data_IF_530858315096
#
_entry.id   IF_530858315096
#
_cell.length_a   1.000
_cell.length_b   1.000
_cell.length_c   1.000
_cell.angle_alpha   90.00
_cell.angle_beta   90.00
_cell.angle_gamma   90.00
#
_symmetry.space_group_name_H-M   'P 1'
#
loop_
_entity.id
_entity.type
_entity.pdbx_description
1 polymer ?
#
# COMPACT_ATOMS: atom_id res chain seq x y z
N UNK A 1 -5.51 5.98 55.06
CA UNK A 1 -6.50 4.97 55.01
C UNK A 1 -5.53 4.08 53.85
N UNK A 2 -4.58 3.11 54.06
CA UNK A 2 -4.13 2.38 53.30
C UNK A 2 -4.91 1.91 52.19
N UNK A 3 -4.55 1.61 50.84
CA UNK A 3 -5.38 1.09 50.29
C UNK A 3 -5.22 -0.60 49.80
N UNK A 4 -4.06 -1.44 50.82
CA UNK A 4 -4.30 -2.44 50.83
C UNK A 4 -5.56 -2.96 51.72
N UNK A 5 -6.13 -2.18 53.01
CA UNK A 5 -6.73 -2.39 54.18
C UNK A 5 -8.33 -1.83 53.56
N UNK A 6 -8.73 -0.79 52.37
CA UNK A 6 -9.34 -0.83 51.52
C UNK A 6 -9.69 -1.95 51.19
N UNK A 7 -9.19 -2.63 50.19
CA UNK A 7 -9.22 -3.57 49.21
C UNK A 7 -10.16 -4.85 50.40
N UNK A 8 -8.85 -5.27 51.22
CA UNK A 8 -9.57 -6.17 51.82
C UNK A 8 -10.95 -6.09 52.83
N UNK A 9 -11.24 -4.64 52.98
CA UNK A 9 -12.04 -4.21 53.98
C UNK A 9 -13.75 -4.62 52.63
N UNK A 10 -13.11 -4.70 51.53
CA UNK A 10 -14.23 -4.93 50.55
C UNK A 10 -14.53 -5.89 50.64
N UNK A 11 -13.69 -7.35 50.82
CA UNK A 11 -14.13 -8.47 50.50
C UNK A 11 -14.48 -8.74 51.54
N UNK A 12 -14.41 -8.35 53.09
CA UNK A 12 -14.80 -8.24 54.08
C UNK A 12 -16.47 -7.94 54.26
N UNK A 13 -16.84 -6.90 53.62
CA UNK A 13 -18.23 -6.48 53.02
C UNK A 13 -18.87 -7.21 52.41
N UNK A 14 -18.32 -7.74 51.34
CA UNK A 14 -19.16 -8.62 50.61
C UNK A 14 -19.28 -10.02 51.30
N UNK A 15 -18.88 -10.90 52.38
CA UNK A 15 -18.97 -12.15 52.73
C UNK A 15 -19.98 -11.70 54.15
N UNK A 16 -19.91 -10.23 54.80
CA UNK A 16 -20.92 -9.71 55.64
C UNK A 16 -22.35 -9.76 55.33
N UNK A 17 -22.34 -9.68 53.95
CA UNK A 17 -23.88 -8.84 53.10
C UNK A 17 -24.26 -10.50 52.60
N UNK A 18 -23.35 -11.35 52.43
CA UNK A 18 -23.93 -12.57 52.04
C UNK A 18 -24.46 -13.06 53.56
N UNK A 19 -23.50 -13.35 54.55
CA UNK A 19 -23.75 -14.28 55.62
C UNK A 19 -25.14 -13.34 56.62
N UNK A 20 -25.37 -11.51 56.39
CA UNK A 20 -26.70 -11.26 56.98
C UNK A 20 -28.15 -11.92 56.09
N UNK A 21 -27.81 -11.70 54.54
CA UNK A 21 -28.57 -12.26 54.07
C UNK A 21 -28.93 -14.31 53.94
N UNK A 22 -28.24 -14.50 54.38
CA UNK A 22 -28.62 -16.12 55.11
C UNK A 22 -29.12 -16.65 56.04
N UNK A 23 -28.85 -15.21 57.10
CA UNK A 23 -29.26 -15.52 58.68
C UNK A 23 -30.57 -14.88 58.71
N UNK A 24 -30.67 -13.54 58.20
CA UNK A 24 -31.55 -12.70 58.61
C UNK A 24 -33.01 -13.07 57.59
N UNK A 25 -32.90 -13.69 56.24
CA UNK A 25 -33.96 -13.46 55.48
C UNK A 25 -34.05 -14.76 54.45
N UNK A 26 -35.16 -15.31 54.22
CA UNK A 26 -36.02 -16.23 53.76
C UNK A 26 -35.59 -15.85 52.01
N UNK A 27 -34.27 -15.76 51.53
CA UNK A 27 -33.93 -15.65 50.18
C UNK A 27 -33.63 -16.86 49.24
N UNK A 28 -34.39 -16.53 47.90
CA UNK A 28 -33.68 -17.77 47.29
C UNK A 28 -32.38 -17.36 46.83
N UNK A 29 -31.81 -18.45 46.14
CA UNK A 29 -30.33 -18.39 45.41
C UNK A 29 -30.26 -17.15 44.61
N UNK A 30 -31.34 -17.32 43.67
CA UNK A 30 -31.76 -15.94 42.76
C UNK A 30 -31.42 -14.09 42.79
N UNK A 31 -31.99 -14.32 44.07
CA UNK A 31 -32.59 -13.36 45.05
C UNK A 31 -30.94 -12.63 45.76
N UNK A 32 -30.27 -13.31 46.09
CA UNK A 32 -29.38 -13.22 46.73
C UNK A 32 -27.86 -12.98 45.46
N UNK A 33 -27.99 -13.55 44.43
CA UNK A 33 -27.18 -13.24 43.54
C UNK A 33 -27.64 -11.58 42.74
N UNK A 34 -28.92 -11.24 42.54
CA UNK A 34 -29.10 -10.32 42.41
C UNK A 34 -28.26 -9.06 43.70
N UNK A 35 -28.48 -9.16 44.76
CA UNK A 35 -28.12 -8.09 45.71
C UNK A 35 -26.47 -8.14 45.84
N UNK A 36 -26.03 -9.25 45.77
CA UNK A 36 -24.24 -9.51 46.04
C UNK A 36 -23.29 -9.50 44.48
N UNK A 37 -24.14 -9.99 43.60
CA UNK A 37 -23.69 -10.04 42.24
C UNK A 37 -22.71 -8.70 41.67
N UNK A 38 -23.20 -7.64 41.86
CA UNK A 38 -23.00 -6.22 41.66
C UNK A 38 -21.86 -5.79 42.89
N UNK A 39 -21.82 -6.64 44.27
CA UNK A 39 -20.81 -6.04 44.72
C UNK A 39 -19.90 -7.33 44.62
N UNK A 40 -19.32 -7.90 44.34
CA UNK A 40 -18.88 -9.41 44.09
C UNK A 40 -18.19 -8.73 42.65
N UNK A 41 -18.69 -8.17 41.58
CA UNK A 41 -18.00 -7.48 40.50
C UNK A 41 -17.19 -6.61 40.65
N UNK A 42 -17.53 -5.30 41.35
CA UNK A 42 -17.18 -4.18 42.20
C UNK A 42 -15.96 -4.95 42.66
N UNK A 43 -16.02 -5.61 43.52
CA UNK A 43 -14.82 -5.97 44.76
C UNK A 43 -13.63 -7.09 43.83
N UNK A 44 -14.22 -7.71 43.02
CA UNK A 44 -13.00 -8.38 41.57
C UNK A 44 -12.28 -7.19 40.60
N UNK A 45 -13.01 -6.14 40.43
CA UNK A 45 -12.96 -5.42 39.39
C UNK A 45 -11.58 -4.53 40.17
N UNK A 46 -11.77 -3.96 41.85
CA UNK A 46 -11.02 -3.35 42.96
C UNK A 46 -9.84 -3.93 42.76
N UNK A 47 -9.99 -5.46 43.17
CA UNK A 47 -8.35 -5.93 43.28
C UNK A 47 -7.64 -6.39 42.30
N UNK A 48 -8.20 -6.34 41.04
CA UNK A 48 -7.71 -6.75 39.65
C UNK A 48 -6.96 -5.55 39.86
N UNK A 49 -7.50 -3.83 39.70
CA UNK A 49 -6.94 -2.72 39.63
C UNK A 49 -5.52 -2.68 40.70
N UNK A 50 -6.11 -3.27 41.91
CA UNK A 50 -4.86 -2.95 42.95
C UNK A 50 -4.18 -3.82 42.44
N UNK A 51 -4.13 -5.02 41.69
CA UNK A 51 -2.84 -5.40 41.43
C UNK A 51 -1.97 -4.75 40.36
N UNK A 52 -2.70 -4.32 39.48
CA UNK A 52 -2.44 -3.98 37.80
C UNK A 52 -1.25 -2.48 38.40
N UNK A 53 -2.28 -2.15 39.48
CA UNK A 53 -0.78 -0.88 39.87
C UNK A 53 0.24 -1.41 41.01
N UNK A 54 0.31 -2.75 41.35
CA UNK A 54 1.23 -3.10 41.56
C UNK A 54 0.94 -3.20 43.58
N UNK A 55 -0.11 -3.14 43.52
CA UNK A 55 -0.42 -2.68 45.32
C UNK A 55 0.25 -1.61 45.66
N UNK A 56 1.24 -1.63 46.90
CA UNK A 56 2.00 -0.90 47.56
C UNK A 56 3.18 -0.62 47.21
N UNK A 57 3.87 -1.12 46.07
CA UNK A 57 4.93 -1.10 45.36
C UNK A 57 5.00 0.07 44.90
N UNK A 58 4.08 0.47 43.88
CA UNK A 58 4.31 1.95 43.61
C UNK A 58 4.78 3.04 44.37
N UNK A 59 3.63 3.18 45.42
CA UNK A 59 4.34 4.29 47.15
C UNK A 59 5.60 3.85 47.41
N UNK A 60 5.80 2.50 47.40
CA UNK A 60 7.30 2.75 48.01
C UNK A 60 8.34 3.11 46.84
N UNK A 61 8.32 2.55 45.78
CA UNK A 61 9.17 3.39 44.72
C UNK A 61 9.21 5.08 44.24
N UNK A 62 7.61 5.18 44.08
CA UNK A 62 8.05 6.67 44.31
C UNK A 62 8.75 7.45 46.20
N UNK A 63 8.51 7.22 46.88
CA UNK A 63 9.02 7.51 48.14
C UNK A 63 10.44 7.10 47.76
N UNK A 64 11.04 6.22 47.28
CA UNK A 64 12.32 5.95 47.65
C UNK A 64 12.80 6.84 46.46
N UNK A 65 12.26 6.94 45.16
CA UNK A 65 12.93 7.91 43.92
C UNK A 65 12.70 9.29 44.44
N UNK A 66 11.58 9.53 45.27
CA UNK A 66 12.01 10.58 45.51
C UNK A 66 12.90 11.70 46.83
N UNK A 67 13.15 10.61 47.93
CA UNK A 67 14.73 10.54 48.60
C UNK A 67 16.12 10.86 47.55
N UNK A 68 15.95 9.54 47.10
CA UNK A 68 17.09 9.84 46.12
C UNK A 68 17.73 11.00 45.48
N UNK A 69 16.22 11.69 44.63
CA UNK A 69 16.21 12.79 44.38
C UNK A 69 16.36 14.11 44.89
N UNK A 70 16.22 13.55 46.23
CA UNK A 70 15.95 14.79 47.29
C UNK A 70 15.39 15.73 47.55
N UNK A 71 13.74 15.45 47.24
CA UNK A 71 12.56 15.61 46.90
C UNK A 71 11.84 15.60 47.48
N UNK A 72 10.85 17.02 48.37
CA UNK A 72 9.87 17.23 49.23
C UNK A 72 8.11 16.92 48.81
N UNK A 73 8.29 17.36 47.33
CA UNK A 73 7.27 17.68 47.26
C UNK A 73 6.36 16.34 46.10
N UNK A 74 5.64 16.17 45.65
CA UNK A 74 4.95 15.32 44.50
C UNK A 74 5.37 16.03 42.95
N UNK A 75 5.09 17.25 43.30
CA UNK A 75 4.88 18.29 42.39
C UNK A 75 6.03 18.33 41.66
N UNK A 76 7.48 18.53 42.32
CA UNK A 76 8.99 18.46 42.24
C UNK A 76 8.98 17.04 41.25
N UNK A 77 8.58 15.66 41.42
CA UNK A 77 8.85 14.76 41.23
C UNK A 77 7.98 14.69 39.93
N UNK A 78 6.73 15.43 39.32
CA UNK A 78 6.10 15.58 38.51
C UNK A 78 6.33 16.16 37.53
N UNK A 79 7.58 17.51 38.01
CA UNK A 79 8.01 18.26 36.99
C UNK A 79 9.34 17.87 36.32
N UNK A 80 10.18 17.05 37.19
CA UNK A 80 11.15 16.11 36.79
C UNK A 80 10.86 14.89 35.86
N UNK A 81 9.73 14.28 36.08
CA UNK A 81 9.69 13.83 35.07
C UNK A 81 9.23 14.43 33.68
N UNK A 82 8.54 15.20 33.55
CA UNK A 82 7.90 16.21 32.84
C UNK A 82 9.28 16.80 31.97
N UNK A 83 10.29 17.22 32.53
CA UNK A 83 11.32 17.51 31.92
C UNK A 83 12.62 16.49 31.34
N UNK A 84 11.79 15.18 31.84
CA UNK A 84 13.00 14.19 30.87
C UNK A 84 13.86 13.76 32.23
N UNK A 85 13.94 14.10 33.33
CA UNK A 85 15.35 14.16 34.13
C UNK A 85 15.70 13.16 35.03
N UNK A 86 14.63 11.88 35.35
CA UNK A 86 14.75 10.68 35.68
C UNK A 86 15.62 10.06 34.98
N UNK A 87 16.91 10.34 35.07
CA UNK A 87 17.89 9.39 34.80
C UNK A 87 18.51 8.87 35.86
N UNK A 88 19.00 8.01 36.06
CA UNK A 88 20.21 6.96 37.17
C UNK A 88 21.36 8.09 36.59
N UNK A 89 21.97 8.41 37.85
CA UNK A 89 23.25 9.75 37.82
C UNK A 89 24.47 9.03 37.20
N UNK A 90 24.49 7.48 36.55
CA UNK A 90 25.71 7.02 36.13
C UNK A 90 25.53 7.88 34.12
N UNK A 91 24.65 7.69 33.91
CA UNK A 91 24.71 7.73 32.19
C UNK A 91 24.01 9.22 31.39
N UNK A 92 24.35 10.15 32.20
CA UNK A 92 24.15 11.52 31.78
C UNK A 92 25.13 12.06 30.99
N UNK A 93 26.39 11.52 31.28
CA UNK A 93 27.52 12.58 30.70
C UNK A 93 28.12 12.01 29.07
N UNK A 94 27.70 10.77 29.27
CA UNK A 94 28.31 10.07 27.72
C UNK A 94 27.22 9.60 26.77
N UNK A 95 25.75 10.30 27.44
CA UNK A 95 24.46 10.10 26.24
C UNK A 95 24.52 11.74 25.77
N UNK A 96 25.09 12.61 26.28
CA UNK A 96 24.54 13.70 26.20
C UNK A 96 25.58 14.12 24.65
N UNK A 97 26.97 13.99 25.13
CA UNK A 97 27.84 13.87 24.22
C UNK A 97 27.48 13.34 22.95
N UNK A 98 27.38 11.90 22.73
CA UNK A 98 27.04 10.86 21.62
C UNK A 98 25.68 11.46 20.89
N UNK A 99 25.03 12.11 21.42
CA UNK A 99 23.42 12.44 21.05
C UNK A 99 24.10 13.89 19.96
N UNK A 100 24.98 14.62 20.14
CA UNK A 100 25.44 16.01 19.93
C UNK A 100 26.36 15.60 18.83
N UNK A 101 27.03 14.81 18.87
CA UNK A 101 28.14 14.27 17.93
C UNK A 101 26.89 13.68 16.39
N UNK A 102 26.36 12.17 17.20
CA UNK A 102 25.16 12.12 15.65
C UNK A 102 24.36 13.13 14.91
N UNK A 103 24.08 14.38 16.04
CA UNK A 103 23.48 15.24 15.10
C UNK A 103 24.40 16.21 14.14
N UNK A 104 25.98 16.65 14.93
CA UNK A 104 26.83 17.22 13.80
C UNK A 104 26.95 15.93 12.70
N UNK A 105 27.26 14.67 13.05
CA UNK A 105 27.44 13.98 11.84
C UNK A 105 26.00 13.92 10.75
N UNK A 106 24.92 13.61 10.92
CA UNK A 106 23.67 14.16 10.67
C UNK A 106 23.40 15.01 9.92
N UNK A 107 24.10 16.55 10.35
CA UNK A 107 24.10 17.40 9.76
C UNK A 107 24.79 17.29 8.51
N UNK A 108 26.17 17.07 8.79
CA UNK A 108 27.55 17.07 7.41
C UNK A 108 26.35 15.87 6.52
N UNK A 109 26.24 14.83 6.79
CA UNK A 109 25.67 14.10 5.61
C UNK A 109 24.34 14.54 5.03
N UNK A 110 23.31 15.53 5.80
CA UNK A 110 22.61 16.07 4.77
C UNK A 110 23.08 17.17 4.33
N UNK A 111 23.81 18.10 4.05
CA UNK A 111 24.64 18.94 3.60
C UNK A 111 25.40 18.57 2.54
N UNK A 112 26.16 17.23 2.10
CA UNK A 112 26.51 16.58 1.33
C UNK A 112 25.55 15.89 0.65
N UNK A 113 24.32 15.58 0.94
CA UNK A 113 23.25 14.72 0.22
C UNK A 113 22.37 16.31 -0.84
N UNK A 114 22.19 17.54 -0.55
CA UNK A 114 22.24 18.28 -0.73
C UNK A 114 22.94 19.09 -1.83
N UNK A 115 24.19 19.22 -1.30
CA UNK A 115 25.44 19.21 -2.82
C UNK A 115 25.00 18.23 -4.17
N UNK A 116 25.06 16.91 -3.64
CA UNK A 116 25.07 16.29 -4.48
C UNK A 116 23.54 16.12 -5.28
N UNK A 117 22.18 16.33 -4.69
CA UNK A 117 21.26 16.78 -5.05
C UNK A 117 20.97 18.08 -6.64
N UNK A 118 21.67 18.74 -5.84
CA UNK A 118 22.14 20.44 -6.42
C UNK A 118 22.83 19.95 -7.63
N UNK A 119 24.22 18.77 -7.75
CA UNK A 119 24.73 18.68 -9.25
C UNK A 119 23.69 17.73 -9.89
N UNK A 120 23.34 16.82 -9.48
CA UNK A 120 22.47 15.90 -10.01
C UNK A 120 21.45 17.10 -11.10
N UNK A 121 20.88 17.77 -10.35
CA UNK A 121 19.80 18.90 -10.85
C UNK A 121 20.75 19.76 -12.25
N UNK A 122 21.48 20.08 -11.60
CA UNK A 122 22.51 20.39 -12.74
C UNK A 122 22.82 19.99 -14.14
N UNK A 123 23.25 18.40 -13.99
CA UNK A 123 23.82 17.05 -14.56
C UNK A 123 22.63 17.13 -15.66
N UNK A 124 21.23 17.25 -15.45
CA UNK A 124 19.57 16.77 -15.46
C UNK A 124 19.53 17.97 -16.51
N UNK A 125 19.62 19.25 -16.23
CA UNK A 125 19.68 20.69 -17.06
C UNK A 125 20.62 20.76 -18.25
N UNK A 126 21.52 19.98 -18.30
CA UNK A 126 22.23 19.72 -19.22
C UNK A 126 21.88 18.86 -20.12
N UNK A 127 21.41 17.68 -19.61
CA UNK A 127 21.07 16.36 -20.49
C UNK A 127 19.59 17.05 -21.45
N UNK A 128 18.90 17.94 -20.42
CA UNK A 128 17.84 18.39 -21.13
C UNK A 128 17.85 19.27 -22.35
N UNK A 129 18.86 20.15 -22.25
CA UNK A 129 19.31 21.17 -23.66
C UNK A 129 19.90 20.15 -24.09
N UNK A 130 20.48 18.79 -24.09
CA UNK A 130 20.90 18.30 -25.19
C UNK A 130 19.75 17.60 -25.73
N UNK A 131 18.98 17.01 -25.12
CA UNK A 131 17.74 15.98 -26.28
C UNK A 131 17.23 17.17 -26.66
N UNK A 132 16.71 18.86 -26.23
CA UNK A 132 16.10 19.45 -27.17
C UNK A 132 16.58 19.72 -28.37
N UNK A 133 17.48 19.76 -28.34
CA UNK A 133 18.99 20.10 -29.69
C UNK A 133 18.57 18.68 -30.56
N UNK A 134 18.76 17.81 -29.89
CA UNK A 134 18.98 16.56 -30.87
C UNK A 134 17.47 16.39 -31.15
N UNK A 135 16.10 16.60 -30.62
CA UNK A 135 15.35 16.35 -31.00
C UNK A 135 15.06 17.05 -32.57
N UNK A 136 15.27 18.63 -32.28
CA UNK A 136 15.23 19.51 -33.24
C UNK A 136 15.97 18.98 -34.73
N UNK A 137 17.04 18.80 -34.08
CA UNK A 137 18.08 18.16 -35.13
C UNK A 137 17.31 17.10 -36.18
N UNK A 138 16.83 15.60 -35.32
CA UNK A 138 16.54 14.93 -35.65
C UNK A 138 14.79 15.06 -36.71
N UNK A 139 14.05 16.07 -36.08
CA UNK A 139 13.18 16.82 -37.03
C UNK A 139 13.32 17.66 -38.50
N UNK A 140 14.12 18.33 -37.98
CA UNK A 140 15.55 19.19 -39.29
C UNK A 140 15.84 17.94 -40.62
N UNK A 141 16.78 16.72 -40.14
CA UNK A 141 16.75 15.77 -41.15
C UNK A 141 15.71 14.99 -41.59
N UNK A 142 14.34 14.86 -40.82
CA UNK A 142 13.20 14.08 -41.14
C UNK A 142 12.75 14.94 -42.42
N UNK A 143 12.67 16.52 -42.00
CA UNK A 143 12.14 17.28 -43.02
C UNK A 143 12.97 17.30 -44.22
N UNK A 144 14.58 16.91 -44.21
CA UNK A 144 15.23 16.42 -45.33
C UNK A 144 15.14 15.53 -46.06
N UNK A 145 14.90 14.10 -45.04
CA UNK A 145 13.97 12.93 -45.67
C UNK A 145 12.88 13.34 -46.72
N UNK A 146 12.27 14.05 -46.07
CA UNK A 146 10.62 14.25 -47.03
C UNK A 146 11.02 14.74 -48.13
N UNK A 147 11.86 15.64 -48.41
CA UNK A 147 12.10 17.06 -49.44
C UNK A 147 13.01 15.41 -50.26
N UNK A 148 14.29 14.93 -49.88
CA UNK A 148 14.59 13.86 -50.99
C UNK A 148 13.96 12.62 -51.23
N UNK A 149 12.48 12.23 -50.85
CA UNK A 149 11.85 11.68 -51.19
C UNK A 149 10.83 12.05 -52.36
N UNK A 150 10.37 13.53 -52.13
CA UNK A 150 9.86 14.45 -53.01
C UNK A 150 10.66 13.98 -54.31
N UNK A 151 11.41 14.61 -54.50
CA UNK A 151 12.63 14.65 -55.30
C UNK A 151 13.14 13.29 -56.16
N UNK A 152 12.97 12.18 -55.30
CA UNK A 152 13.49 10.47 -55.46
C UNK A 152 12.16 10.36 -56.82
N UNK A 153 11.08 10.86 -56.19
CA UNK A 153 9.71 10.29 -56.81
C UNK A 153 9.45 11.38 -58.07
N UNK A 154 9.91 12.52 -58.29
CA UNK A 154 9.90 13.05 -59.28
C UNK A 154 10.73 12.73 -60.86
N UNK A 155 11.82 11.83 -60.41
CA UNK A 155 12.84 11.59 -61.00
C UNK A 155 12.83 10.55 -61.64
N UNK A 156 11.63 9.49 -60.69
CA UNK A 156 10.92 7.94 -61.15
C UNK A 156 9.97 7.92 -62.33
N UNK A 157 10.15 7.00 -63.41
CA UNK A 157 8.91 6.67 -64.29
C UNK A 157 7.98 5.90 -63.51
N UNK A 158 6.51 6.54 -63.77
CA UNK A 158 5.38 6.17 -62.74
C UNK A 158 4.58 5.08 -63.62
N UNK A 159 5.45 4.19 -64.05
CA UNK A 159 4.80 2.53 -64.70
C UNK A 159 5.77 1.55 -64.25
N UNK A 160 7.20 1.94 -64.38
CA UNK A 160 8.36 1.05 -63.65
C UNK A 160 8.51 1.13 -62.26
N UNK A 161 8.90 2.23 -61.72
CA UNK A 161 9.54 3.10 -60.72
C UNK A 161 11.08 3.17 -61.26
N UNK A 162 11.63 2.59 -62.23
CA UNK A 162 12.95 3.08 -62.58
C UNK A 162 13.42 4.94 -62.61
N UNK A 163 14.33 4.89 -61.86
CA UNK A 163 14.81 6.44 -62.11
C UNK A 163 16.01 7.27 -63.85
N UNK A 164 15.65 8.06 -64.32
CA UNK A 164 16.94 8.24 -65.20
C UNK A 164 15.39 8.79 -67.05
N UNK A 165 14.28 7.85 -66.46
CA UNK A 165 12.90 8.07 -67.62
C UNK A 165 11.98 8.38 -67.61
N UNK A 166 11.30 9.27 -68.22
CA UNK A 166 9.55 8.97 -68.19
C UNK A 166 8.67 8.49 -68.95
N UNK A 167 7.51 8.30 -68.28
CA UNK A 167 6.89 7.22 -69.02
C UNK A 167 6.24 6.45 -69.93
N UNK A 168 6.87 8.03 -70.81
CA UNK A 168 6.33 8.18 -72.35
C UNK A 168 7.90 7.25 -73.13
N UNK A 169 8.92 7.02 -72.50
CA UNK A 169 10.58 6.23 -72.57
C UNK A 169 10.54 5.16 -72.33
N UNK A 170 9.47 4.50 -71.60
CA UNK A 170 9.63 3.26 -70.61
C UNK A 170 9.32 2.17 -71.49
N UNK A 171 10.73 1.53 -72.01
CA UNK A 171 10.79 -0.10 -72.13
C UNK A 171 9.99 -0.44 -71.51
N UNK A 172 9.99 -0.93 -70.21
CA UNK A 172 9.44 -1.84 -69.52
C UNK A 172 7.86 -2.26 -69.46
N UNK A 173 8.05 -4.10 -70.46
CA UNK A 173 6.90 -4.76 -69.96
C UNK A 173 6.04 -4.77 -69.30
N UNK A 174 4.49 -4.11 -69.11
CA UNK A 174 3.84 -3.89 -68.33
C UNK A 174 3.55 -5.31 -67.09
N UNK A 175 4.68 -5.00 -65.98
CA UNK A 175 4.59 -5.99 -64.79
C UNK A 175 3.14 -5.36 -64.07
N UNK A 176 2.24 -6.64 -64.12
CA UNK A 176 0.65 -6.71 -63.41
C UNK A 176 1.13 -6.53 -62.08
N UNK A 177 0.79 -5.56 -61.57
CA UNK A 177 1.27 -5.06 -59.77
C UNK A 177 0.71 -5.77 -58.98
N UNK A 178 1.45 -7.10 -58.79
CA UNK A 178 1.19 -7.47 -57.89
C UNK A 178 0.82 -6.86 -56.69
N UNK A 179 -0.51 -6.72 -56.42
CA UNK A 179 -1.04 -5.98 -54.93
C UNK A 179 -0.10 -6.81 -53.93
N UNK A 180 1.11 -5.88 -53.48
CA UNK A 180 1.29 -5.55 -52.04
C UNK A 180 0.72 -4.80 -51.42
N UNK A 181 -0.81 -4.69 -51.38
CA UNK A 181 -1.77 -4.05 -50.53
C UNK A 181 -2.08 -5.40 -49.45
N UNK A 182 -1.32 -6.04 -48.74
CA UNK A 182 -0.95 -6.62 -47.47
C UNK A 182 -1.80 -5.11 -47.04
N UNK A 183 -3.23 -5.04 -47.08
CA UNK A 183 -3.58 -4.02 -45.36
C UNK A 183 -2.83 -4.23 -44.75
N UNK A 184 -2.13 -3.45 -44.00
CA UNK A 184 -1.68 -2.91 -42.77
C UNK A 184 -2.79 -3.14 -42.02
N UNK A 185 -3.53 -3.83 -41.29
CA UNK A 185 -4.67 -4.02 -40.50
C UNK A 185 -3.56 -3.17 -39.50
N UNK A 186 -4.14 -2.54 -38.97
CA UNK A 186 -3.99 -1.72 -37.27
C UNK A 186 -3.62 -2.86 -36.17
N UNK A 187 -1.80 -2.95 -36.22
CA UNK A 187 -1.23 -3.68 -35.35
C UNK A 187 -2.02 -3.71 -34.41
N UNK A 188 -2.66 -3.98 -33.84
CA UNK A 188 -3.32 -4.13 -32.43
C UNK A 188 -2.58 -5.33 -31.88
N UNK A 189 -1.86 -4.93 -31.08
CA UNK A 189 -0.83 -5.47 -30.13
C UNK A 189 -1.58 -7.18 -29.53
N UNK A 190 -1.46 -8.30 -29.94
CA UNK A 190 -1.90 -9.22 -29.54
C UNK A 190 -1.16 -10.01 -28.82
N UNK A 191 -1.42 -10.30 -27.37
CA UNK A 191 -0.84 -10.58 -26.52
C UNK A 191 -1.09 -11.93 -26.26
N UNK A 192 -0.19 -12.77 -26.77
CA UNK A 192 -0.73 -14.26 -26.43
C UNK A 192 -1.09 -15.09 -24.67
N UNK A 193 -1.63 -14.85 -24.06
CA UNK A 193 -2.16 -15.22 -22.83
C UNK A 193 -2.40 -16.46 -22.70
N UNK A 194 -1.63 -17.03 -21.62
CA UNK A 194 -2.47 -18.44 -21.20
C UNK A 194 -2.93 -18.79 -20.19
N UNK A 195 -4.12 -18.89 -20.60
CA UNK A 195 -5.24 -18.98 -19.58
C UNK A 195 -5.93 -20.34 -19.30
N UNK A 196 -5.86 -21.09 -18.19
CA UNK A 196 -6.09 -22.36 -18.04
C UNK A 196 -5.32 -23.52 -18.96
N UNK A 197 -3.97 -23.45 -18.70
CA UNK A 197 -3.19 -23.89 -19.74
C UNK A 197 -3.42 -23.65 -21.53
N UNK A 198 -4.47 -22.85 -21.91
CA UNK A 198 -4.63 -23.04 -23.42
C UNK A 198 -4.48 -21.11 -24.04
N UNK A 199 -3.48 -21.06 -24.60
CA UNK A 199 -2.64 -19.82 -25.49
C UNK A 199 -4.15 -18.98 -26.04
N UNK A 200 -4.38 -17.97 -25.50
CA UNK A 200 -5.56 -16.78 -25.96
C UNK A 200 -4.54 -15.40 -26.41
N UNK A 201 -5.50 -15.18 -27.56
CA UNK A 201 -5.39 -13.77 -28.08
C UNK A 201 -6.31 -12.26 -27.20
N UNK A 202 -5.46 -11.66 -26.72
CA UNK A 202 -5.66 -10.73 -26.34
C UNK A 202 -5.57 -9.77 -26.63
N UNK A 203 -6.18 -8.21 -26.96
CA UNK A 203 -5.97 -7.01 -27.59
C UNK A 203 -5.47 -6.56 -26.56
N UNK A 204 -4.54 -5.87 -26.42
CA UNK A 204 -4.25 -4.78 -25.90
C UNK A 204 -4.67 -3.94 -25.95
N UNK A 205 -5.32 -2.97 -24.61
CA UNK A 205 -6.00 -1.90 -24.78
C UNK A 205 -5.27 -0.87 -24.27
N UNK A 206 -4.33 0.19 -24.28
CA UNK A 206 -3.73 0.97 -23.70
C UNK A 206 -3.98 1.48 -22.24
N UNK A 207 -5.30 1.62 -22.18
CA UNK A 207 -5.90 2.63 -21.19
C UNK A 207 -6.82 1.72 -19.71
N UNK A 208 -6.76 0.11 -19.90
CA UNK A 208 -7.66 -0.90 -19.12
C UNK A 208 -6.70 -1.47 -18.20
N UNK A 209 -7.18 -1.06 -16.93
CA UNK A 209 -6.22 -2.27 -15.45
C UNK A 209 -7.18 -3.63 -15.44
N UNK A 210 -7.96 -3.90 -16.66
CA UNK A 210 -9.11 -4.83 -16.54
C UNK A 210 -8.59 -5.59 -17.56
N UNK A 211 -8.64 -7.47 -17.59
CA UNK A 211 -8.93 -8.08 -19.01
C UNK A 211 -10.57 -8.23 -19.01
N UNK A 212 -11.47 -8.14 -20.03
CA UNK A 212 -12.68 -8.28 -20.18
C UNK A 212 -12.69 -9.68 -20.84
N UNK A 213 -13.58 -10.42 -21.22
CA UNK A 213 -14.03 -11.71 -21.63
C UNK A 213 -15.36 -11.29 -22.04
N UNK A 214 -15.83 -11.73 -23.16
CA UNK A 214 -17.20 -12.31 -23.57
C UNK A 214 -17.75 -13.72 -22.63
N UNK A 215 -19.44 -13.92 -21.95
CA UNK A 215 -19.75 -14.73 -21.14
C UNK A 215 -19.38 -16.24 -22.12
N UNK A 216 -20.04 -16.48 -23.22
CA UNK A 216 -19.84 -17.35 -24.60
C UNK A 216 -18.25 -17.68 -24.67
N UNK A 217 -17.53 -16.66 -24.38
CA UNK A 217 -15.79 -17.17 -24.69
C UNK A 217 -15.23 -17.73 -23.29
N UNK A 218 -15.80 -17.24 -21.69
CA UNK A 218 -15.67 -17.90 -20.61
C UNK A 218 -16.51 -19.08 -20.20
N UNK A 219 -17.69 -19.72 -20.75
CA UNK A 219 -18.43 -21.21 -21.04
C UNK A 219 -17.18 -21.82 -21.50
N UNK A 220 -17.08 -21.74 -23.18
CA UNK A 220 -16.57 -22.80 -24.17
C UNK A 220 -14.86 -22.64 -23.06
N UNK A 221 -14.25 -21.92 -22.48
CA UNK A 221 -13.59 -22.22 -22.08
C UNK A 221 -13.34 -22.78 -20.66
N UNK A 222 -14.74 -22.77 -19.77
CA UNK A 222 -15.31 -23.71 -18.91
C UNK A 222 -15.36 -25.56 -18.98
N UNK A 223 -15.90 -25.31 -20.42
CA UNK A 223 -15.87 -26.74 -20.76
C UNK A 223 -15.23 -27.45 -20.73
N UNK A 224 -13.87 -26.94 -21.35
CA UNK A 224 -12.82 -28.27 -21.27
C UNK A 224 -11.74 -28.26 -20.62
N UNK A 225 -12.20 -27.70 -18.89
CA UNK A 225 -10.82 -28.52 -18.26
C UNK A 225 -12.21 -28.35 -16.96
N UNK A 226 -11.96 -29.72 -16.79
CA UNK A 226 -13.80 -30.08 -15.87
C UNK A 226 -13.19 -30.36 -13.77
N UNK A 227 -11.87 -30.04 -13.87
CA UNK A 227 -11.15 -29.66 -12.43
C UNK A 227 -11.54 -28.45 -12.04
N UNK A 228 -11.42 -27.51 -12.99
CA UNK A 228 -12.42 -26.18 -12.31
C UNK A 228 -13.82 -25.40 -12.34
N UNK A 229 -14.46 -26.59 -12.78
CA UNK A 229 -16.02 -27.02 -12.53
C UNK A 229 -16.29 -26.39 -10.84
N UNK A 230 -15.26 -26.97 -9.93
CA UNK A 230 -15.27 -27.35 -8.57
C UNK A 230 -15.26 -26.18 -7.73
N UNK A 231 -14.10 -24.81 -8.37
CA UNK A 231 -13.44 -24.19 -7.45
C UNK A 231 -13.99 -22.42 -8.20
N UNK A 232 -14.79 -22.63 -9.08
CA UNK A 232 -15.35 -21.37 -9.86
C UNK A 232 -16.70 -21.47 -9.38
N UNK A 233 -16.80 -22.04 -8.16
CA UNK A 233 -18.42 -21.93 -7.76
C UNK A 233 -18.64 -21.00 -6.53
N UNK A 234 -17.10 -20.64 -5.73
CA UNK A 234 -16.76 -20.38 -4.79
C UNK A 234 -16.85 -18.96 -4.50
N UNK A 235 -16.54 -18.40 -5.43
CA UNK A 235 -16.50 -16.65 -5.59
C UNK A 235 -18.04 -16.35 -5.43
N UNK A 236 -18.70 -15.89 -4.50
CA UNK A 236 -20.26 -15.50 -4.78
C UNK A 236 -20.37 -13.79 -5.48
N UNK A 237 -21.76 -14.00 -5.93
CA UNK A 237 -21.82 -12.80 -6.40
C UNK A 237 -21.85 -11.30 -5.78
N UNK A 238 -21.21 -10.29 -6.08
CA UNK A 238 -21.25 -9.17 -5.18
C UNK A 238 -22.80 -8.60 -6.09
N UNK A 239 -23.32 -8.37 -4.96
CA UNK A 239 -24.83 -7.63 -4.66
C UNK A 239 -24.76 -6.54 -5.25
N UNK A 240 -24.95 -5.94 -6.97
CA UNK A 240 -25.45 -4.91 -6.99
C UNK A 240 -26.94 -5.05 -7.96
N UNK A 241 -27.58 -4.24 -7.59
CA UNK A 241 -29.09 -3.74 -8.43
C UNK A 241 -28.74 -3.19 -9.49
N UNK A 242 -28.90 -3.80 -10.64
CA UNK A 242 -29.06 -3.31 -11.84
C UNK A 242 -30.36 -2.63 -12.15
N UNK A 243 -30.42 -1.55 -12.97
CA UNK A 243 -31.16 -1.17 -13.97
C UNK A 243 -30.97 -1.83 -15.37
N UNK A 244 -31.65 -2.93 -15.93
CA UNK A 244 -31.52 -3.35 -17.18
C UNK A 244 -30.90 -2.14 -18.82
N UNK A 245 -30.13 -2.98 -19.01
CA UNK A 245 -30.21 -3.09 -20.33
C UNK A 245 -28.91 -4.08 -21.12
N UNK A 246 -28.88 -5.09 -21.55
CA UNK A 246 -28.24 -6.28 -22.56
C UNK A 246 -26.69 -6.01 -22.73
N UNK A 247 -26.13 -7.18 -22.39
CA UNK A 247 -24.87 -7.46 -22.34
C UNK A 247 -23.92 -7.68 -21.30
N UNK A 248 -23.73 -8.26 -20.28
CA UNK A 248 -23.48 -8.23 -19.11
C UNK A 248 -21.93 -8.89 -19.47
N UNK A 249 -20.98 -7.99 -18.85
CA UNK A 249 -19.57 -8.30 -19.67
C UNK A 249 -19.19 -8.46 -17.87
N UNK A 250 -18.80 -9.76 -17.55
CA UNK A 250 -17.95 -10.19 -16.16
C UNK A 250 -16.38 -10.02 -16.34
N UNK A 251 -16.04 -9.55 -15.31
CA UNK A 251 -14.42 -8.96 -14.79
C UNK A 251 -13.67 -9.64 -14.13
N UNK A 252 -12.65 -10.20 -14.66
CA UNK A 252 -11.76 -11.84 -14.13
C UNK A 252 -10.40 -10.98 -13.78
N UNK A 253 -10.42 -11.06 -12.52
CA UNK A 253 -8.60 -10.88 -12.23
C UNK A 253 -7.67 -12.08 -11.90
N UNK A 254 -6.98 -11.80 -12.73
CA UNK A 254 -6.11 -13.02 -12.49
C UNK A 254 -4.91 -12.32 -11.87
N UNK A 255 -4.07 -12.93 -10.63
CA UNK A 255 -2.99 -12.70 -10.25
C UNK A 255 -1.89 -13.65 -10.59
N UNK A 256 -1.10 -13.30 -11.52
CA UNK A 256 0.15 -13.58 -11.37
C UNK A 256 1.24 -13.88 -10.46
N UNK A 257 1.32 -14.94 -10.16
CA UNK A 257 2.56 -15.45 -9.28
C UNK A 257 3.93 -15.41 -9.94
N UNK A 258 4.68 -14.53 -9.90
CA UNK A 258 5.91 -14.25 -10.72
C UNK A 258 7.22 -16.11 -10.79
#
# INVERSE_FOLDING_TARGET
MDAARFVDTADEVEEQVMEKLISVQRCTVRQRGIIVGPIEEFRKELSARFEEIGRDKWPRAVLRLMREQELETVEELRDLCERGSLEGRSSRKESEENHQDDLIWCKKENDQLEKKMREAQRACEKVKTTVESLKDSLQQATRELKRLRRYGRANQCFRCGGVGHVVRQCTSRPVQRVDTTKKARKAIMVEPVEILGQGKQFEADGGSVVSVMSIGRWERLKTRCPELKKEAEVLAKPYLIEPSQSDSKIVAKAEAYL
#
